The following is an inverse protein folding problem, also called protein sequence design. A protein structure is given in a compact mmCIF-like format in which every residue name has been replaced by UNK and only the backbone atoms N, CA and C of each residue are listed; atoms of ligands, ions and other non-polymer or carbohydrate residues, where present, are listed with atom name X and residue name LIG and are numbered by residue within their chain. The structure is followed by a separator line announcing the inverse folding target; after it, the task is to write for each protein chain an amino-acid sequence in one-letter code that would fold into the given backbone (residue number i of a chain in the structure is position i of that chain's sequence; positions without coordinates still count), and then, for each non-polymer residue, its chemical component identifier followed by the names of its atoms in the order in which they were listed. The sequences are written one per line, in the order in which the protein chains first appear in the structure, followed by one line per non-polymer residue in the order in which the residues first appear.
data_IF_949936148295
#
_entry.id   IF_949936148295
#
_cell.length_a   1.000
_cell.length_b   1.000
_cell.length_c   1.000
_cell.angle_alpha   90.00
_cell.angle_beta   90.00
_cell.angle_gamma   90.00
#
_symmetry.space_group_name_H-M   'P 1'
#
loop_
_entity.id
_entity.type
_entity.pdbx_description
1 polymer ?
#
# COMPACT_ATOMS: atom_id res chain seq x y z
N UNK A 1 33.17 18.68 18.26
CA UNK A 1 31.61 18.53 18.32
C UNK A 1 31.24 18.14 16.86
N UNK A 2 31.14 18.07 15.58
CA UNK A 2 31.16 17.80 14.66
C UNK A 2 30.96 15.93 14.55
N UNK A 3 32.26 15.29 14.92
CA UNK A 3 32.55 14.12 15.25
C UNK A 3 31.70 13.34 15.73
N UNK A 4 31.21 14.05 17.44
CA UNK A 4 30.02 13.91 18.48
C UNK A 4 28.59 13.31 17.87
N UNK A 5 28.34 14.07 17.44
CA UNK A 5 26.87 14.39 16.66
C UNK A 5 27.17 13.37 15.67
N UNK A 6 27.89 12.97 14.90
CA UNK A 6 27.86 11.59 13.62
C UNK A 6 27.68 10.04 14.55
N UNK A 7 28.57 10.18 15.27
CA UNK A 7 28.54 8.90 16.20
C UNK A 7 26.80 8.82 17.03
N UNK A 8 26.38 10.27 17.26
CA UNK A 8 25.09 9.79 18.06
C UNK A 8 24.45 9.32 17.10
N UNK A 9 24.00 10.07 15.94
CA UNK A 9 22.91 9.86 14.98
C UNK A 9 23.13 8.39 14.37
N UNK A 10 24.48 7.77 14.26
CA UNK A 10 24.64 6.34 13.90
C UNK A 10 24.00 5.00 15.23
N UNK A 11 24.51 5.53 16.40
CA UNK A 11 23.60 4.75 17.24
C UNK A 11 22.24 4.64 17.85
N UNK A 12 21.57 6.07 16.94
CA UNK A 12 20.20 6.34 16.98
C UNK A 12 19.43 5.28 15.72
N UNK A 13 20.43 5.21 15.09
CA UNK A 13 19.59 4.09 13.73
C UNK A 13 20.05 2.52 14.10
N UNK A 14 20.86 2.71 15.29
CA UNK A 14 20.80 1.02 15.36
C UNK A 14 20.07 0.39 16.75
N UNK A 15 18.99 1.73 17.17
CA UNK A 15 18.31 1.37 18.05
C UNK A 15 17.27 0.99 17.60
N UNK A 16 16.66 1.30 16.50
CA UNK A 16 15.56 0.95 15.76
C UNK A 16 15.77 -0.55 15.22
N UNK A 17 15.87 -1.46 16.33
CA UNK A 17 16.18 -3.19 15.45
C UNK A 17 14.91 -3.45 15.17
N UNK A 18 13.65 -3.03 14.37
CA UNK A 18 13.07 -3.77 13.85
C UNK A 18 13.33 -3.72 12.54
N UNK A 19 13.31 -5.33 12.10
CA UNK A 19 13.39 -5.47 10.32
C UNK A 19 12.36 -3.99 9.64
N UNK A 20 12.64 -3.48 9.60
CA UNK A 20 11.81 -2.61 8.07
C UNK A 20 11.95 -3.77 6.62
N UNK A 21 11.19 -4.91 6.60
CA UNK A 21 11.01 -5.26 5.68
C UNK A 21 10.91 -4.11 4.47
N UNK A 22 12.41 -4.28 3.81
CA UNK A 22 11.60 -3.40 2.76
C UNK A 22 11.02 -3.15 1.38
N UNK A 23 9.93 -2.49 1.54
CA UNK A 23 8.67 -2.03 0.59
C UNK A 23 9.91 -2.48 -0.97
N UNK A 24 9.41 -3.60 -1.47
CA UNK A 24 9.58 -3.65 -3.02
C UNK A 24 9.00 -3.12 -3.96
N UNK A 25 9.77 -2.17 -4.44
CA UNK A 25 9.57 -1.15 -5.40
C UNK A 25 9.36 -1.51 -7.10
N UNK A 26 8.77 -1.39 -8.00
CA UNK A 26 8.34 -2.04 -9.25
C UNK A 26 7.84 -1.17 -10.00
N UNK A 27 8.62 -0.27 -10.68
CA UNK A 27 7.83 0.35 -12.13
C UNK A 27 6.31 -0.79 -12.77
N UNK A 28 5.43 -0.14 -12.96
CA UNK A 28 4.72 -1.36 -13.86
C UNK A 28 4.37 -0.24 -14.61
N UNK A 29 3.46 0.82 -14.80
CA UNK A 29 3.23 1.48 -16.23
C UNK A 29 3.88 2.89 -15.77
N UNK A 30 3.91 3.26 -17.31
CA UNK A 30 4.67 4.70 -17.94
C UNK A 30 4.14 4.90 -18.98
N UNK A 31 2.83 6.03 -18.66
CA UNK A 31 2.14 6.10 -20.11
C UNK A 31 1.46 7.84 -19.57
N UNK A 32 2.05 8.36 -20.99
CA UNK A 32 0.99 10.43 -20.63
C UNK A 32 1.56 11.16 -19.20
N UNK A 33 2.44 10.98 -19.27
CA UNK A 33 3.36 11.46 -18.37
C UNK A 33 3.22 11.01 -16.52
N UNK A 34 2.28 10.17 -16.84
CA UNK A 34 1.88 9.12 -15.21
C UNK A 34 2.97 7.81 -15.14
N UNK A 35 3.89 8.04 -14.02
CA UNK A 35 4.65 6.48 -13.62
C UNK A 35 3.87 5.98 -12.46
N UNK A 36 3.33 4.65 -12.45
CA UNK A 36 2.87 3.85 -11.68
C UNK A 36 3.61 3.00 -11.17
N UNK A 37 3.79 2.66 -9.81
CA UNK A 37 5.05 1.90 -9.37
C UNK A 37 4.11 1.17 -8.29
N UNK A 38 4.07 -0.39 -8.19
CA UNK A 38 3.83 -0.87 -7.20
C UNK A 38 4.89 -1.15 -6.17
N UNK A 39 4.00 -0.99 -5.02
CA UNK A 39 4.67 -1.01 -3.41
C UNK A 39 4.50 -2.41 -3.26
N UNK A 40 5.44 -3.30 -2.57
CA UNK A 40 5.07 -4.73 -1.96
C UNK A 40 5.67 -4.88 -0.71
N UNK A 41 4.57 -4.70 0.10
CA UNK A 41 5.20 -4.72 1.86
C UNK A 41 4.18 -6.45 2.48
N UNK A 42 5.58 -6.54 2.79
CA UNK A 42 5.39 -8.14 3.78
C UNK A 42 5.47 -7.70 5.22
N UNK A 43 4.56 -8.37 6.08
CA UNK A 43 5.03 -7.85 7.64
C UNK A 43 4.62 -9.03 8.36
N UNK A 44 4.77 -9.37 9.58
CA UNK A 44 4.65 -10.81 10.06
C UNK A 44 4.41 -10.53 11.64
N UNK A 45 3.53 -10.46 12.21
CA UNK A 45 3.20 -10.11 13.70
C UNK A 45 3.80 -11.91 14.10
N UNK A 46 3.35 -11.78 15.82
CA UNK A 46 3.01 -13.09 16.24
C UNK A 46 1.86 -13.75 15.75
N UNK A 47 0.53 -12.80 15.20
CA UNK A 47 -0.61 -13.17 15.21
C UNK A 47 -1.09 -12.80 13.56
N UNK A 48 -0.64 -12.55 12.98
CA UNK A 48 -0.99 -12.22 11.86
C UNK A 48 0.45 -11.64 10.44
N UNK A 49 -0.67 -11.97 9.25
CA UNK A 49 0.77 -12.03 8.07
C UNK A 49 -0.24 -10.82 7.06
N UNK A 50 0.81 -10.34 6.55
CA UNK A 50 -0.01 -8.76 5.85
C UNK A 50 0.82 -9.56 4.19
N UNK A 51 0.46 -9.30 3.34
CA UNK A 51 1.03 -9.43 2.39
C UNK A 51 -0.15 -8.17 1.66
N UNK A 52 0.98 -6.76 0.99
CA UNK A 52 0.29 -5.62 1.12
C UNK A 52 1.00 -5.21 -0.45
N UNK A 53 0.13 -5.25 -1.32
CA UNK A 53 0.58 -4.34 -2.69
C UNK A 53 -0.56 -3.25 -2.52
N UNK A 54 0.05 -1.91 -3.02
CA UNK A 54 -0.60 -0.96 -3.72
C UNK A 54 0.04 0.11 -4.58
N UNK A 55 -0.77 0.65 -5.30
CA UNK A 55 0.35 1.53 -6.24
C UNK A 55 0.38 3.12 -5.56
N UNK A 56 1.98 3.12 -5.93
CA UNK A 56 2.15 5.07 -5.33
C UNK A 56 2.15 5.62 -7.25
N UNK A 57 2.13 7.10 -7.55
CA UNK A 57 1.89 7.76 -8.86
C UNK A 57 3.15 9.07 -8.78
N UNK A 58 3.72 9.12 -9.74
CA UNK A 58 4.56 10.13 -9.81
C UNK A 58 4.20 11.22 -10.68
N UNK A 59 3.97 11.96 -11.11
CA UNK A 59 3.73 13.07 -12.13
C UNK A 59 4.46 14.05 -12.65
N UNK A 60 4.28 14.79 -13.90
CA UNK A 60 5.41 15.70 -13.60
C UNK A 60 4.49 17.06 -13.59
N UNK A 61 2.92 17.19 -13.67
CA UNK A 61 2.40 17.75 -12.97
C UNK A 61 1.88 17.69 -11.29
N UNK A 62 2.62 18.26 -10.71
CA UNK A 62 2.32 17.80 -8.78
C UNK A 62 0.64 18.04 -8.61
N UNK A 63 0.38 18.76 -9.45
CA UNK A 63 -1.38 18.83 -8.73
C UNK A 63 -2.09 17.35 -9.08
N UNK A 64 -1.90 16.90 -10.56
CA UNK A 64 -2.32 15.94 -10.41
C UNK A 64 -1.63 14.59 -10.13
N UNK A 65 -0.58 14.38 -9.47
CA UNK A 65 0.16 13.75 -8.42
C UNK A 65 -0.44 13.60 -7.26
N UNK A 66 -0.69 14.72 -6.75
CA UNK A 66 -1.31 14.71 -5.48
C UNK A 66 -2.83 14.01 -5.37
N UNK A 67 -3.50 14.31 -6.73
CA UNK A 67 -4.88 14.54 -6.79
C UNK A 67 -5.15 12.72 -6.86
N UNK A 68 -3.74 12.11 -7.48
CA UNK A 68 -3.81 10.05 -8.16
C UNK A 68 -3.76 9.43 -6.73
N UNK A 69 -2.84 10.49 -6.18
CA UNK A 69 -1.83 9.65 -4.71
C UNK A 69 -3.13 9.50 -3.60
N UNK A 70 -3.96 11.07 -3.32
CA UNK A 70 -4.87 11.29 -3.20
C UNK A 70 -6.22 10.14 -3.22
N UNK A 71 -6.76 10.44 -4.48
CA UNK A 71 -7.86 9.62 -5.25
C UNK A 71 -7.81 7.97 -4.54
N UNK A 72 -6.46 7.31 -5.24
CA UNK A 72 -6.46 6.05 -5.44
C UNK A 72 -5.46 5.33 -4.25
N UNK A 73 -4.19 5.67 -4.31
CA UNK A 73 -3.16 5.34 -3.54
C UNK A 73 -3.43 5.25 -1.65
N UNK A 74 -3.85 6.49 -1.06
CA UNK A 74 -4.32 6.85 -0.13
C UNK A 74 -5.56 5.57 0.48
N UNK A 75 -6.60 5.72 -0.04
CA UNK A 75 -7.89 5.14 -0.07
C UNK A 75 -7.14 3.08 0.37
N UNK A 76 -6.37 3.21 -0.44
CA UNK A 76 -5.96 1.48 -0.97
C UNK A 76 -5.33 1.56 0.24
N UNK A 77 -4.42 2.30 0.95
CA UNK A 77 -3.31 2.30 2.30
C UNK A 77 -3.93 1.94 2.95
N UNK A 78 -4.87 2.76 3.46
CA UNK A 78 -5.83 3.72 4.58
C UNK A 78 -6.59 1.79 4.96
N UNK A 79 -7.30 1.37 3.71
CA UNK A 79 -8.06 -0.06 4.12
C UNK A 79 -6.72 -0.80 4.98
N UNK A 80 -5.29 -1.30 4.01
CA UNK A 80 -4.92 -2.10 4.48
C UNK A 80 -4.52 -1.86 6.25
N UNK A 81 -4.14 -0.22 6.40
CA UNK A 81 -3.65 0.07 7.71
C UNK A 81 -4.95 -0.48 8.94
N UNK A 82 -5.99 -0.44 7.99
CA UNK A 82 -7.56 -0.71 9.38
C UNK A 82 -7.20 -2.09 9.40
N UNK A 83 -7.31 -2.70 8.50
CA UNK A 83 -7.26 -4.49 8.70
C UNK A 83 -5.65 -4.66 9.55
N UNK A 84 -4.65 -3.62 9.89
CA UNK A 84 -3.76 -4.14 10.75
C UNK A 84 -3.91 -3.57 12.19
N UNK A 85 -5.06 -2.98 12.23
CA UNK A 85 -5.56 -2.20 13.43
C UNK A 85 -6.23 -3.01 14.28
N UNK A 86 -7.29 -4.13 13.55
CA UNK A 86 -7.93 -4.89 14.87
C UNK A 86 -7.07 -6.10 15.09
N UNK A 87 -7.29 -5.75 16.57
CA UNK A 87 -6.70 -6.54 17.78
C UNK A 87 -7.74 -7.67 17.47
N UNK A 88 -6.79 -8.72 17.00
CA UNK A 88 -7.02 -10.68 17.32
C UNK A 88 -6.36 -11.06 18.34
N UNK A 89 -6.67 -10.24 19.65
CA UNK A 89 -6.85 -11.28 20.76
C UNK A 89 -7.37 -12.27 21.07
N UNK A 90 -6.90 -13.23 21.45
CA UNK A 90 -7.44 -14.73 21.67
C UNK A 90 -7.03 -16.23 21.00
N UNK A 91 -5.77 -15.84 19.87
CA UNK A 91 -5.21 -17.39 19.40
C UNK A 91 -4.28 -17.79 20.41
N UNK A 92 -4.68 -19.01 21.27
CA UNK A 92 -3.67 -18.96 21.54
C UNK A 92 -2.71 -20.51 20.68
N UNK A 93 -3.24 -20.95 19.57
CA UNK A 93 -3.43 -22.12 18.75
C UNK A 93 -1.69 -22.12 17.80
N UNK A 94 -1.39 -20.63 17.85
CA UNK A 94 -0.19 -20.29 17.07
C UNK A 94 -0.64 -20.56 15.18
N UNK A 95 -2.02 -20.11 15.37
CA UNK A 95 -2.94 -19.64 13.66
C UNK A 95 -2.77 -18.41 13.48
N UNK A 96 -2.62 -18.06 12.33
CA UNK A 96 -2.27 -16.39 12.02
C UNK A 96 -3.38 -15.58 11.06
N UNK A 97 -3.99 -14.89 11.17
CA UNK A 97 -4.79 -14.38 10.69
C UNK A 97 -4.09 -13.74 8.97
N UNK A 98 -4.75 -13.83 7.98
CA UNK A 98 -3.96 -13.32 6.78
C UNK A 98 -4.80 -12.20 6.03
N UNK A 99 -4.03 -10.81 5.83
CA UNK A 99 -4.86 -9.92 5.33
C UNK A 99 -3.50 -9.46 3.76
N UNK A 100 -4.43 -9.75 3.05
CA UNK A 100 -3.71 -9.82 1.82
C UNK A 100 -4.34 -8.69 0.34
N UNK A 101 -3.43 -8.07 0.29
CA UNK A 101 -4.42 -6.77 -1.37
C UNK A 101 -3.34 -7.12 -2.25
N UNK A 102 -4.34 -6.75 -3.49
CA UNK A 102 -3.86 -6.60 -4.72
C UNK A 102 -4.23 -5.77 -5.81
N UNK A 103 -3.90 -5.32 -6.25
CA UNK A 103 -4.38 -3.90 -7.87
C UNK A 103 -4.17 -4.05 -8.74
N UNK A 104 -4.96 -3.14 -10.00
CA UNK A 104 -4.90 -3.34 -11.36
C UNK A 104 -4.90 -1.97 -11.43
N UNK A 105 -3.89 -1.32 -12.03
CA UNK A 105 -4.07 -0.21 -12.78
C UNK A 105 -4.39 -0.01 -13.95
N UNK A 106 -5.10 0.67 -15.22
CA UNK A 106 -4.89 0.78 -16.59
C UNK A 106 -5.20 1.77 -16.77
N UNK A 107 -4.30 2.19 -17.84
CA UNK A 107 -4.84 3.71 -19.13
C UNK A 107 -5.30 3.45 -20.27
N UNK A 108 -5.66 2.33 -20.49
CA UNK A 108 -6.22 1.74 -21.70
C UNK A 108 -7.20 2.69 -22.71
N UNK A 109 -7.65 4.26 -22.10
CA UNK A 109 -8.44 5.13 -22.75
C UNK A 109 -7.56 6.29 -22.73
N UNK A 110 -7.21 7.71 -23.67
CA UNK A 110 -6.40 8.63 -23.61
C UNK A 110 -7.64 9.41 -22.40
N UNK A 111 -6.90 10.30 -21.62
CA UNK A 111 -7.08 11.10 -20.58
C UNK A 111 -7.48 10.31 -19.27
N UNK A 112 -7.59 8.68 -19.47
CA UNK A 112 -8.32 8.09 -18.17
C UNK A 112 -7.53 7.12 -17.89
N UNK A 113 -7.60 6.96 -16.10
CA UNK A 113 -7.05 5.71 -15.47
C UNK A 113 -8.21 5.45 -14.71
N UNK A 114 -8.01 4.13 -14.70
CA UNK A 114 -8.37 3.07 -13.70
C UNK A 114 -8.28 2.34 -13.17
N UNK A 115 -8.39 2.65 -12.08
CA UNK A 115 -7.78 1.36 -10.58
C UNK A 115 -8.69 0.55 -9.88
N UNK A 116 -8.16 -0.78 -10.00
CA UNK A 116 -8.98 -1.79 -8.90
C UNK A 116 -8.31 -2.01 -7.95
N UNK A 117 -8.68 -2.20 -6.73
CA UNK A 117 -8.43 -3.02 -6.19
C UNK A 117 -8.94 -4.31 -4.83
N UNK A 118 -8.34 -5.21 -4.87
CA UNK A 118 -9.07 -6.19 -3.59
C UNK A 118 -8.52 -6.69 -2.51
N UNK A 119 -9.25 -6.26 -1.79
CA UNK A 119 -8.86 -6.84 -0.05
C UNK A 119 -9.38 -7.99 0.26
N UNK A 120 -8.36 -8.92 0.82
CA UNK A 120 -8.74 -9.90 1.65
C UNK A 120 -8.45 -10.57 2.92
N UNK A 121 -9.31 -11.01 3.42
CA UNK A 121 -9.08 -11.71 5.13
C UNK A 121 -9.42 -12.61 5.08
N UNK A 122 -8.72 -13.32 5.92
CA UNK A 122 -8.90 -14.86 5.96
C UNK A 122 -8.82 -15.19 7.74
N UNK A 123 -9.55 -15.05 8.82
CA UNK A 123 -9.49 -15.22 10.33
C UNK A 123 -8.41 -16.87 10.30
N UNK A 124 -7.99 -17.13 11.51
CA UNK A 124 -6.70 -18.24 11.94
C UNK A 124 -7.88 -19.07 11.86
N UNK A 125 -7.54 -20.26 11.31
CA UNK A 125 -8.53 -21.60 11.65
C UNK A 125 -9.69 -21.52 10.58
N UNK A 126 -9.68 -20.15 10.01
CA UNK A 126 -11.46 -20.31 9.15
C UNK A 126 -10.92 -20.76 7.54
N UNK A 127 -11.99 -21.63 6.61
CA UNK A 127 -12.07 -21.50 5.42
C UNK A 127 -12.61 -21.05 4.92
N UNK A 128 -12.89 -19.43 5.83
CA UNK A 128 -13.85 -18.51 4.83
C UNK A 128 -12.71 -17.42 4.44
N UNK A 129 -12.71 -16.57 3.41
CA UNK A 129 -11.97 -15.42 3.02
C UNK A 129 -13.39 -14.36 2.66
N UNK A 130 -13.34 -13.28 3.19
CA UNK A 130 -13.43 -12.76 3.15
C UNK A 130 -12.94 -10.86 2.30
N UNK A 131 -13.27 -10.82 1.59
CA UNK A 131 -12.89 -10.14 0.25
C UNK A 131 -13.79 -8.70 0.08
N UNK A 132 -13.05 -7.71 0.21
CA UNK A 132 -13.83 -6.65 -0.56
C UNK A 132 -12.98 -5.74 -1.81
N UNK A 133 -13.81 -4.61 -2.41
CA UNK A 133 -13.31 -4.05 -3.00
C UNK A 133 -13.17 -2.49 -3.47
N UNK A 134 -12.53 -2.25 -3.83
CA UNK A 134 -12.41 -0.75 -4.02
C UNK A 134 -11.99 -0.43 -5.58
N UNK A 135 -12.57 0.44 -6.26
CA UNK A 135 -12.22 1.14 -7.89
C UNK A 135 -13.06 2.18 -8.16
N UNK A 136 -11.98 2.93 -8.72
CA UNK A 136 -11.76 4.29 -9.40
C UNK A 136 -11.79 4.92 -10.82
N UNK A 137 -12.23 5.45 -11.72
CA UNK A 137 -12.00 5.90 -13.14
C UNK A 137 -11.86 7.36 -12.55
N UNK A 138 -10.58 7.71 -13.18
CA UNK A 138 -10.49 9.55 -13.34
C UNK A 138 -10.39 9.93 -14.62
N UNK A 139 -10.18 11.24 -14.85
CA UNK A 139 -10.12 11.55 -15.35
C UNK A 139 -8.49 12.76 -15.73
N UNK A 140 -7.83 12.38 -15.67
CA UNK A 140 -6.39 13.25 -15.98
C UNK A 140 -6.27 14.40 -15.91
N UNK A 141 -7.53 14.93 -17.20
CA UNK A 141 -7.34 16.25 -17.70
C UNK A 141 -8.08 17.15 -16.96
N UNK A 142 -9.15 16.53 -16.35
CA UNK A 142 -10.01 17.44 -15.49
C UNK A 142 -9.71 17.18 -13.93
N UNK A 143 -8.98 16.22 -13.86
CA UNK A 143 -8.57 15.81 -12.48
C UNK A 143 -9.63 15.24 -11.35
N UNK A 144 -10.82 14.72 -11.74
CA UNK A 144 -12.02 14.38 -11.08
C UNK A 144 -12.23 12.99 -11.52
N UNK A 145 -12.88 12.67 -10.45
CA UNK A 145 -13.61 10.86 -10.02
C UNK A 145 -15.01 10.60 -11.46
N UNK A 146 -14.50 9.69 -11.94
CA UNK A 146 -16.01 9.70 -12.80
C UNK A 146 -16.92 8.62 -12.45
N UNK A 147 -16.58 7.78 -11.39
CA UNK A 147 -17.35 6.63 -11.11
C UNK A 147 -16.17 5.82 -10.14
#
# INVERSE_FOLDING_TARGET
MKRLCALLLALCLLMTGLPALAAEETVELEKDGVTVTRCHEVTKTKNQRFAIDYPTFACEDAALETFLNQTIADPIRQRCAMAESEDTTGYESGLMDTISSGYTVSMDFPGLLSAEASFRYQAAGSHVVQTDFFWAVVSLDEQQTLG
#
